data_IF_426132552070
#
_entry.id   IF_426132552070
#
_cell.length_a   1.000
_cell.length_b   1.000
_cell.length_c   1.000
_cell.angle_alpha   90.00
_cell.angle_beta   90.00
_cell.angle_gamma   90.00
#
_symmetry.space_group_name_H-M   'P 1'
#
loop_
_entity.id
_entity.type
_entity.pdbx_description
1 polymer ?
#
# COMPACT_ATOMS: atom_id res chain seq x y z
N UNK A 1 -10.08 11.95 22.25
CA UNK A 1 -9.56 10.67 21.71
C UNK A 1 -10.24 10.73 20.44
N UNK A 2 -9.75 11.72 19.85
CA UNK A 2 -10.43 11.91 18.35
C UNK A 2 -9.50 11.28 16.94
N UNK A 3 -8.58 11.21 17.22
CA UNK A 3 -7.19 10.75 16.43
C UNK A 3 -7.36 9.13 16.26
N UNK A 4 -7.33 9.16 17.06
CA UNK A 4 -7.74 7.31 17.37
C UNK A 4 -8.65 6.84 16.77
N UNK A 5 -9.88 7.53 17.17
CA UNK A 5 -11.14 6.76 16.19
C UNK A 5 -11.02 7.18 15.15
N UNK A 6 -9.99 8.20 14.16
CA UNK A 6 -10.10 8.74 13.01
C UNK A 6 -9.30 7.13 12.48
N UNK A 7 -8.12 7.19 13.35
CA UNK A 7 -7.40 5.78 12.74
C UNK A 7 -7.91 4.61 12.33
N UNK A 8 -8.57 4.24 13.80
CA UNK A 8 -9.48 3.35 13.67
C UNK A 8 -10.72 2.88 12.78
N UNK A 9 -11.36 4.20 12.06
CA UNK A 9 -11.91 4.07 11.47
C UNK A 9 -11.61 3.71 9.82
N UNK A 10 -10.85 4.59 9.72
CA UNK A 10 -9.87 4.13 7.91
C UNK A 10 -9.40 3.10 8.07
N UNK A 11 -9.03 1.70 9.21
CA UNK A 11 -8.86 0.50 9.29
C UNK A 11 -9.57 -0.41 9.47
N UNK A 12 -10.80 -0.24 9.81
CA UNK A 12 -11.75 -0.73 9.89
C UNK A 12 -12.43 -0.72 8.12
N UNK A 13 -12.49 0.95 7.50
CA UNK A 13 -12.83 0.51 6.33
C UNK A 13 -12.10 0.39 5.04
N UNK A 14 -10.70 -0.03 5.46
CA UNK A 14 -9.91 -1.03 5.05
C UNK A 14 -10.06 -2.52 4.54
N UNK A 15 -10.29 -3.01 5.90
CA UNK A 15 -10.79 -4.18 5.92
C UNK A 15 -11.73 -4.56 5.52
N UNK A 16 -13.20 -3.88 5.94
CA UNK A 16 -14.00 -4.06 5.37
C UNK A 16 -14.15 -4.07 3.29
N UNK A 17 -13.42 -3.10 2.75
CA UNK A 17 -12.94 -3.31 1.36
C UNK A 17 -12.47 -4.55 0.93
N UNK A 18 -11.34 -5.29 1.91
CA UNK A 18 -10.35 -5.95 1.40
C UNK A 18 -11.49 -7.18 1.47
N UNK A 19 -12.55 -7.54 2.59
CA UNK A 19 -13.63 -8.38 2.36
C UNK A 19 -14.59 -8.60 1.44
N UNK A 20 -15.32 -7.22 1.24
CA UNK A 20 -15.49 -7.57 0.06
C UNK A 20 -14.85 -7.41 -1.35
N UNK A 21 -13.50 -7.59 -1.75
CA UNK A 21 -12.92 -7.32 -2.47
C UNK A 21 -13.07 -9.29 -2.70
N UNK A 22 -12.43 -9.74 -1.67
CA UNK A 22 -12.14 -11.44 -1.28
C UNK A 22 -13.58 -12.04 -1.81
N UNK A 23 -14.85 -11.66 -1.17
CA UNK A 23 -15.86 -12.31 -1.90
C UNK A 23 -16.24 -11.84 -3.55
N UNK A 24 -15.77 -10.65 -3.55
CA UNK A 24 -16.07 -10.07 -5.37
C UNK A 24 -15.09 -11.51 -6.09
N UNK A 25 -14.09 -11.91 -5.95
CA UNK A 25 -13.14 -12.35 -6.08
C UNK A 25 -13.75 -13.79 -6.05
N UNK A 26 -14.53 -14.45 -5.71
CA UNK A 26 -14.63 -15.74 -4.96
C UNK A 26 -15.99 -15.81 -5.81
N UNK A 27 -16.96 -14.81 -6.33
CA UNK A 27 -17.84 -15.08 -7.32
C UNK A 27 -17.22 -14.93 -8.64
N UNK A 28 -16.52 -14.11 -8.43
CA UNK A 28 -15.73 -14.57 -10.01
C UNK A 28 -15.06 -15.60 -10.59
N UNK A 29 -14.66 -16.53 -9.80
CA UNK A 29 -14.07 -17.76 -10.09
C UNK A 29 -15.09 -18.27 -9.87
N UNK A 30 -16.52 -18.42 -9.34
CA UNK A 30 -17.48 -19.42 -9.10
C UNK A 30 -17.94 -19.32 -10.94
N UNK A 31 -17.97 -18.07 -11.76
CA UNK A 31 -18.43 -17.37 -12.78
C UNK A 31 -17.68 -18.28 -13.53
N UNK A 32 -16.22 -17.90 -13.69
CA UNK A 32 -15.80 -18.58 -14.54
C UNK A 32 -15.42 -20.22 -15.12
N UNK A 33 -16.00 -20.96 -13.78
CA UNK A 33 -15.88 -22.00 -13.63
C UNK A 33 -17.19 -22.57 -14.05
N UNK A 34 -18.08 -21.90 -13.67
CA UNK A 34 -19.62 -22.01 -14.55
C UNK A 34 -19.13 -22.19 -16.26
N UNK A 35 -19.04 -21.25 -16.43
CA UNK A 35 -18.84 -20.67 -17.85
C UNK A 35 -17.89 -22.21 -18.63
N UNK A 36 -17.07 -22.25 -18.33
CA UNK A 36 -16.02 -23.58 -18.32
C UNK A 36 -16.18 -24.85 -18.13
N UNK A 37 -17.10 -24.83 -17.68
CA UNK A 37 -18.40 -26.50 -17.48
C UNK A 37 -19.37 -26.14 -18.39
N UNK A 38 -20.18 -25.04 -18.55
CA UNK A 38 -21.21 -25.02 -19.79
C UNK A 38 -20.23 -25.35 -21.06
N UNK A 39 -19.29 -24.78 -21.40
CA UNK A 39 -18.55 -24.69 -22.91
C UNK A 39 -17.92 -26.42 -23.15
N UNK A 40 -17.59 -26.87 -21.66
CA UNK A 40 -17.06 -28.08 -22.03
C UNK A 40 -18.14 -29.12 -22.07
N UNK A 41 -19.41 -29.03 -21.21
CA UNK A 41 -20.54 -29.72 -21.47
C UNK A 41 -21.06 -29.94 -22.91
N UNK A 42 -21.05 -28.35 -23.68
CA UNK A 42 -21.24 -28.24 -24.95
C UNK A 42 -20.39 -28.74 -26.13
N UNK A 43 -19.19 -29.09 -25.78
CA UNK A 43 -18.57 -29.20 -26.67
C UNK A 43 -18.87 -30.79 -26.70
N UNK A 44 -19.14 -31.68 -25.70
CA UNK A 44 -18.66 -32.98 -25.18
C UNK A 44 -20.22 -33.44 -25.82
N UNK A 45 -21.27 -33.25 -25.62
CA UNK A 45 -22.59 -33.87 -25.58
C UNK A 45 -22.92 -34.07 -26.58
N UNK A 46 -23.68 -35.31 -26.89
CA UNK A 46 -24.12 -36.16 -27.80
C UNK A 46 -25.48 -36.21 -27.49
N UNK A 47 -26.86 -35.89 -28.04
CA UNK A 47 -27.88 -36.28 -27.78
C UNK A 47 -28.49 -38.01 -28.03
N UNK A 48 -28.98 -38.41 -26.93
CA UNK A 48 -29.37 -39.92 -26.84
C UNK A 48 -30.98 -39.64 -27.07
N UNK A 49 -31.60 -40.83 -26.66
CA UNK A 49 -32.99 -41.21 -26.60
C UNK A 49 -33.44 -40.48 -25.19
N UNK A 50 -32.64 -40.64 -24.29
CA UNK A 50 -32.97 -40.35 -23.00
C UNK A 50 -33.39 -39.46 -22.48
N UNK A 51 -33.84 -38.93 -21.62
CA UNK A 51 -33.69 -37.70 -21.38
C UNK A 51 -32.98 -37.12 -20.05
N UNK A 52 -31.84 -36.05 -19.98
CA UNK A 52 -30.56 -35.76 -20.00
C UNK A 52 -30.72 -34.67 -18.77
N UNK A 53 -30.02 -34.78 -17.88
CA UNK A 53 -29.66 -34.30 -16.27
C UNK A 53 -28.98 -33.11 -16.88
N UNK A 54 -29.14 -32.29 -17.47
CA UNK A 54 -27.94 -31.18 -17.22
C UNK A 54 -27.42 -30.31 -16.59
N UNK A 55 -28.45 -30.81 -15.39
CA UNK A 55 -27.52 -29.72 -14.07
C UNK A 55 -27.28 -30.34 -13.36
N UNK A 56 -27.11 -31.91 -13.28
CA UNK A 56 -26.14 -32.87 -13.01
C UNK A 56 -24.64 -33.16 -13.51
N UNK A 57 -24.85 -32.80 -15.32
CA UNK A 57 -23.48 -32.87 -15.92
C UNK A 57 -22.64 -30.97 -16.02
N UNK A 58 -23.63 -30.41 -15.83
CA UNK A 58 -22.43 -29.32 -14.94
C UNK A 58 -22.74 -29.39 -13.98
N UNK A 59 -22.89 -29.78 -12.62
CA UNK A 59 -22.30 -29.91 -11.41
C UNK A 59 -21.05 -30.48 -11.17
N UNK A 60 -21.33 -31.83 -12.36
CA UNK A 60 -19.97 -32.94 -12.37
C UNK A 60 -18.92 -32.23 -13.13
N UNK A 61 -19.13 -31.77 -13.93
CA UNK A 61 -17.88 -30.67 -14.33
C UNK A 61 -17.35 -29.68 -14.00
N UNK A 62 -18.48 -28.80 -13.00
CA UNK A 62 -17.48 -27.68 -12.22
C UNK A 62 -17.19 -28.55 -11.41
N UNK A 63 -17.15 -29.84 -10.42
CA UNK A 63 -16.59 -30.39 -9.04
C UNK A 63 -15.10 -30.58 -9.93
N UNK A 64 -15.11 -30.80 -11.51
CA UNK A 64 -13.77 -31.25 -11.61
C UNK A 64 -12.65 -30.19 -11.95
N UNK A 65 -13.32 -28.88 -12.61
CA UNK A 65 -12.76 -27.42 -12.56
C UNK A 65 -11.86 -27.21 -11.09
N UNK A 66 -12.93 -26.81 -10.50
CA UNK A 66 -12.27 -26.77 -8.90
C UNK A 66 -10.77 -27.58 -8.30
N UNK A 67 -10.35 -28.37 -8.88
CA UNK A 67 -9.47 -29.13 -8.53
C UNK A 67 -8.09 -28.47 -9.69
N UNK A 68 -8.20 -27.49 -10.59
CA UNK A 68 -7.67 -26.83 -11.42
C UNK A 68 -7.02 -25.47 -10.71
N UNK A 69 -7.15 -25.15 -10.02
CA UNK A 69 -7.07 -24.00 -8.59
C UNK A 69 -6.52 -22.89 -9.89
N UNK A 70 -7.50 -21.50 -9.55
CA UNK A 70 -7.38 -20.06 -10.26
C UNK A 70 -6.54 -19.77 -9.08
N UNK A 71 -5.73 -20.15 -7.93
CA UNK A 71 -5.18 -19.41 -6.87
C UNK A 71 -4.24 -18.47 -7.59
N UNK A 72 -3.19 -19.14 -8.34
CA UNK A 72 -2.12 -18.25 -9.41
C UNK A 72 -2.88 -16.52 -9.47
N UNK A 73 -3.60 -16.49 -10.13
CA UNK A 73 -4.84 -15.39 -10.63
C UNK A 73 -5.22 -14.77 -9.93
N UNK A 74 -6.17 -15.42 -8.80
CA UNK A 74 -6.59 -14.77 -7.70
C UNK A 74 -5.33 -14.28 -6.65
N UNK A 75 -4.85 -14.63 -6.40
CA UNK A 75 -3.22 -14.29 -5.80
C UNK A 75 -2.81 -13.01 -6.23
N UNK A 76 -2.50 -12.85 -7.49
CA UNK A 76 -2.15 -12.05 -8.43
C UNK A 76 -3.13 -10.79 -8.57
N UNK A 77 -4.49 -10.89 -8.42
CA UNK A 77 -5.40 -9.61 -8.41
C UNK A 77 -5.77 -9.45 -6.94
N UNK A 78 -5.31 -10.09 -5.72
CA UNK A 78 -5.54 -9.61 -4.48
C UNK A 78 -3.89 -8.73 -4.27
N UNK A 79 -2.94 -9.03 -4.48
CA UNK A 79 -1.59 -8.51 -4.50
C UNK A 79 -1.48 -7.00 -5.24
N UNK A 80 -2.16 -7.19 -6.80
CA UNK A 80 -2.71 -5.45 -6.73
C UNK A 80 -3.48 -4.87 -6.24
N UNK A 81 -4.68 -5.35 -5.48
CA UNK A 81 -5.48 -4.98 -5.34
C UNK A 81 -5.02 -3.59 -3.85
N UNK A 82 -4.29 -5.02 -2.85
CA UNK A 82 -3.46 -4.51 -2.09
C UNK A 82 -2.46 -3.28 -2.24
N UNK A 83 -1.64 -3.72 -3.51
CA UNK A 83 -0.30 -2.65 -3.93
C UNK A 83 -1.43 -0.95 -4.17
N UNK A 84 -2.44 -1.07 -4.92
CA UNK A 84 -3.33 -0.17 -5.24
C UNK A 84 -3.80 0.49 -3.95
N UNK A 85 -4.49 0.30 -2.94
CA UNK A 85 -4.53 0.47 -1.71
C UNK A 85 -3.28 1.12 -1.18
N UNK A 86 -2.11 0.49 -0.98
CA UNK A 86 -1.05 0.85 -0.49
C UNK A 86 -0.71 2.22 -1.25
N UNK A 87 -0.57 2.06 -2.23
CA UNK A 87 0.19 3.14 -3.41
C UNK A 87 -0.72 4.70 -3.14
N UNK A 88 -2.19 4.32 -2.45
CA UNK A 88 -3.07 5.94 -2.11
C UNK A 88 -1.95 6.89 -1.47
N UNK A 89 -1.42 5.97 -0.55
CA UNK A 89 -0.75 7.03 0.78
C UNK A 89 0.92 6.69 0.66
N UNK A 90 1.78 5.78 0.18
CA UNK A 90 2.77 5.21 -0.20
C UNK A 90 3.47 5.41 -1.78
N UNK A 91 2.87 5.76 -2.58
CA UNK A 91 3.18 5.90 -3.61
C UNK A 91 4.86 6.13 -3.87
N UNK A 92 5.48 5.12 -4.93
CA UNK A 92 7.09 4.89 -4.96
C UNK A 92 7.69 4.02 -3.42
N UNK A 93 7.09 3.79 -2.61
CA UNK A 93 7.95 2.77 -1.36
C UNK A 93 7.23 1.23 -1.58
N UNK A 94 7.99 0.79 -1.77
CA UNK A 94 7.54 -0.82 -2.00
C UNK A 94 6.50 -1.38 -1.09
N UNK A 95 5.44 -2.09 -0.82
CA UNK A 95 4.64 -2.57 0.42
C UNK A 95 5.41 -3.36 0.86
N UNK A 96 5.56 -3.17 2.01
CA UNK A 96 6.05 -3.88 3.20
C UNK A 96 5.34 -5.41 3.29
N UNK A 97 6.04 -6.66 3.54
CA UNK A 97 6.27 -7.99 3.55
C UNK A 97 5.88 -9.11 2.45
N UNK A 98 5.70 -8.48 1.31
CA UNK A 98 5.69 -9.88 -0.10
C UNK A 98 6.96 -10.02 -0.60
N UNK A 99 8.15 -9.95 -0.10
CA UNK A 99 9.09 -10.50 -0.36
C UNK A 99 9.97 -11.05 1.10
N UNK A 100 9.90 -12.67 0.63
CA UNK A 100 10.89 -13.19 1.40
C UNK A 100 12.02 -13.44 -0.03
N UNK A 101 13.35 -12.85 0.15
CA UNK A 101 14.15 -13.22 -0.19
C UNK A 101 14.84 -12.51 -0.32
N UNK A 102 15.99 -12.37 0.42
CA UNK A 102 17.07 -11.38 0.23
C UNK A 102 16.51 -9.53 0.77
N UNK A 103 16.21 -9.86 2.15
CA UNK A 103 15.68 -8.03 2.98
C UNK A 103 17.28 -7.82 3.06
N UNK A 104 18.58 -7.13 2.50
CA UNK A 104 19.30 -6.47 3.69
C UNK A 104 18.12 -5.08 3.83
N UNK A 105 18.41 -5.34 5.21
CA UNK A 105 17.43 -4.03 6.31
C UNK A 105 18.27 -3.08 5.93
N UNK A 106 17.80 -2.02 4.88
CA UNK A 106 18.33 -0.72 4.92
C UNK A 106 17.30 0.04 5.39
N UNK A 107 17.09 -0.08 6.82
CA UNK A 107 16.74 1.17 7.53
C UNK A 107 15.77 2.13 7.39
N UNK A 108 14.35 2.33 7.54
CA UNK A 108 13.49 3.57 8.14
C UNK A 108 13.29 4.29 7.07
N UNK A 109 13.22 4.17 6.08
CA UNK A 109 12.41 5.44 5.11
C UNK A 109 11.05 6.24 5.26
N UNK A 110 11.10 7.42 5.84
CA UNK A 110 9.71 7.87 6.44
C UNK A 110 9.08 7.98 5.37
N UNK A 111 7.63 8.29 5.70
CA UNK A 111 6.49 8.48 4.42
C UNK A 111 6.70 9.70 3.99
N UNK A 112 7.30 10.36 4.32
CA UNK A 112 7.50 11.95 4.29
C UNK A 112 8.48 12.18 2.68
N UNK A 113 8.31 12.22 1.55
CA UNK A 113 9.02 12.67 0.49
C UNK A 113 10.08 13.20 0.39
N UNK A 114 10.06 14.04 1.74
CA UNK A 114 11.22 15.29 1.97
C UNK A 114 10.97 15.24 3.36
N UNK A 115 12.73 15.15 3.83
CA UNK A 115 13.01 15.55 5.57
C UNK A 115 13.06 17.30 5.85
N UNK A 116 12.94 18.22 4.85
CA UNK A 116 13.28 19.68 4.90
C UNK A 116 12.70 19.89 3.85
N UNK A 117 11.74 21.31 4.52
CA UNK A 117 11.37 21.89 3.68
C UNK A 117 12.49 22.40 2.44
N UNK A 118 12.14 22.11 1.20
CA UNK A 118 13.13 22.84 0.38
C UNK A 118 13.33 24.88 -0.41
N UNK A 119 12.30 25.38 0.53
CA UNK A 119 12.12 26.68 0.47
C UNK A 119 13.15 27.41 1.77
N UNK A 120 12.67 27.00 3.34
CA UNK A 120 13.04 27.49 4.25
C UNK A 120 14.25 26.35 4.82
N UNK A 121 14.67 25.35 4.33
CA UNK A 121 15.53 24.92 4.54
C UNK A 121 15.41 23.93 6.72
N UNK A 122 14.03 24.59 6.99
CA UNK A 122 13.30 24.14 8.52
C UNK A 122 13.20 22.04 7.98
N UNK A 123 13.75 21.48 9.35
CA UNK A 123 13.11 19.63 8.96
C UNK A 123 11.08 19.95 8.78
N UNK A 124 10.80 18.96 8.24
CA UNK A 124 9.42 19.03 8.21
C UNK A 124 8.75 18.83 9.46
N UNK A 125 9.52 18.05 10.76
CA UNK A 125 8.89 17.99 11.57
C UNK A 125 8.92 19.31 12.64
N UNK A 126 9.59 20.18 12.80
CA UNK A 126 9.29 21.66 13.19
C UNK A 126 8.48 22.82 11.94
N UNK A 127 7.74 22.61 10.94
CA UNK A 127 7.20 23.21 10.24
C UNK A 127 5.78 23.42 10.97
N UNK A 128 5.63 24.93 11.13
CA UNK A 128 4.24 25.77 11.59
C UNK A 128 3.22 25.53 11.18
N UNK A 129 3.11 25.55 9.82
CA UNK A 129 1.96 25.23 9.02
C UNK A 129 2.56 24.86 7.80
N UNK A 130 2.82 23.32 7.72
CA UNK A 130 3.03 22.12 6.94
C UNK A 130 2.08 22.55 5.63
N UNK A 131 2.35 22.35 4.56
CA UNK A 131 1.29 21.77 3.52
C UNK A 131 1.73 21.54 2.54
N UNK A 132 1.83 20.36 1.81
CA UNK A 132 1.77 19.93 0.63
C UNK A 132 0.76 20.10 -0.86
N UNK A 133 2.08 20.04 -1.61
CA UNK A 133 1.48 19.74 -2.89
C UNK A 133 0.34 18.47 -3.38
N UNK A 134 -0.70 18.51 -3.66
CA UNK A 134 -1.18 17.42 -4.40
C UNK A 134 -0.50 16.86 -5.51
N UNK A 135 0.29 17.46 -6.04
CA UNK A 135 0.75 17.17 -7.76
C UNK A 135 2.08 16.09 -7.35
N UNK A 136 2.89 16.79 -6.77
CA UNK A 136 4.09 15.97 -6.53
C UNK A 136 4.54 15.24 -4.86
N UNK A 137 3.19 15.61 -4.09
CA UNK A 137 3.63 15.32 -1.97
C UNK A 137 4.86 15.97 -1.66
N UNK A 138 5.34 16.63 -2.61
CA UNK A 138 6.57 17.65 -1.52
C UNK A 138 5.68 18.44 -0.11
N UNK A 139 6.32 18.86 0.53
CA UNK A 139 5.98 19.68 2.03
C UNK A 139 6.72 20.61 1.89
N UNK A 140 5.89 21.86 2.17
CA UNK A 140 6.60 23.00 2.52
C UNK A 140 5.82 24.11 3.57
N UNK A 141 7.04 25.04 4.31
CA UNK A 141 6.14 26.16 4.89
C UNK A 141 5.09 26.73 4.27
N UNK A 142 3.81 26.78 4.56
CA UNK A 142 2.89 27.77 3.79
C UNK A 142 3.47 29.25 3.91
N UNK A 143 3.74 30.00 4.98
CA UNK A 143 4.04 31.09 4.41
C UNK A 143 4.78 31.33 3.40
N UNK A 144 6.18 30.87 3.15
CA UNK A 144 7.60 30.36 2.46
C UNK A 144 6.56 30.23 0.99
N UNK A 145 6.02 28.64 0.48
CA UNK A 145 5.48 28.66 -0.42
C UNK A 145 4.13 29.56 -1.32
N UNK A 146 3.74 30.29 -0.50
CA UNK A 146 2.75 31.51 -0.57
C UNK A 146 3.04 32.12 -1.60
N UNK A 147 4.74 32.84 -1.08
CA UNK A 147 6.07 33.90 -1.36
C UNK A 147 6.49 33.51 -2.59
N UNK A 148 6.80 32.25 -2.58
CA UNK A 148 7.90 31.53 -3.60
C UNK A 148 6.72 31.86 -4.88
N UNK A 149 5.44 31.30 -4.68
CA UNK A 149 4.42 31.37 -5.92
C UNK A 149 3.82 32.68 -6.48
N UNK A 150 3.80 33.49 -5.29
CA UNK A 150 3.75 35.36 -5.94
C UNK A 150 4.97 36.19 -6.69
N UNK A 151 6.66 35.38 -6.15
CA UNK A 151 7.42 36.05 -6.39
C UNK A 151 7.68 35.29 -7.71
N UNK A 152 7.67 34.31 -8.13
CA UNK A 152 8.31 34.11 -9.38
C UNK A 152 6.64 33.98 -10.61
N UNK A 153 6.71 35.18 -11.16
CA UNK A 153 5.74 35.62 -12.52
C UNK A 153 5.68 34.49 -13.03
N UNK A 154 4.22 33.72 -13.19
CA UNK A 154 3.88 32.64 -14.51
C UNK A 154 3.84 31.38 -13.73
N UNK A 155 4.78 30.10 -14.37
CA UNK A 155 4.12 29.16 -13.75
C UNK A 155 5.33 28.13 -13.06
N UNK A 156 5.39 29.13 -11.66
CA UNK A 156 6.66 28.40 -10.88
C UNK A 156 6.81 26.64 -10.83
N UNK A 157 8.11 26.08 -10.82
CA UNK A 157 8.11 24.76 -10.68
C UNK A 157 8.33 24.53 -9.37
N UNK A 158 8.45 22.95 -8.55
CA UNK A 158 8.81 22.65 -7.59
C UNK A 158 10.14 23.07 -7.49
N UNK A 159 10.31 23.37 -6.10
CA UNK A 159 11.96 23.91 -6.23
C UNK A 159 12.76 22.59 -5.60
N UNK A 160 11.81 21.21 -5.53
CA UNK A 160 12.84 20.14 -5.15
C UNK A 160 13.90 19.59 -6.56
N UNK A 161 14.83 19.18 -6.41
CA UNK A 161 15.42 19.00 -7.37
C UNK A 161 15.12 17.90 -8.49
N UNK A 162 15.11 17.72 -9.45
CA UNK A 162 14.55 16.88 -10.88
C UNK A 162 13.07 16.85 -10.34
N UNK A 163 12.11 17.38 -9.81
CA UNK A 163 10.51 17.31 -10.14
C UNK A 163 10.37 18.74 -10.89
N UNK A 164 9.31 17.87 -12.24
CA UNK A 164 8.81 18.50 -13.14
C UNK A 164 7.85 19.34 -12.87
N UNK A 165 6.97 19.27 -11.84
CA UNK A 165 5.76 19.41 -11.71
C UNK A 165 5.49 21.09 -11.19
N UNK A 166 4.13 21.85 -11.89
CA UNK A 166 4.19 23.27 -11.86
C UNK A 166 3.22 23.16 -9.98
N UNK A 167 3.46 24.20 -9.36
CA UNK A 167 3.09 24.58 -8.15
C UNK A 167 1.90 25.30 -8.78
N UNK A 168 0.71 25.74 -7.92
CA UNK A 168 -0.04 26.35 -8.13
C UNK A 168 -0.69 26.43 -6.74
N UNK A 169 -1.58 27.65 -6.09
CA UNK A 169 -1.63 27.35 -4.92
C UNK A 169 -3.03 27.48 -3.90
N UNK A 170 -3.87 26.63 -5.32
CA UNK A 170 -5.17 26.07 -5.06
C UNK A 170 -4.94 24.49 -4.47
N UNK A 171 -3.81 24.16 -4.94
CA UNK A 171 -3.34 22.79 -4.93
C UNK A 171 -1.99 22.30 -3.92
N UNK A 172 -1.63 23.66 -3.08
CA UNK A 172 -0.87 23.61 -1.80
C UNK A 172 -1.78 23.64 -0.66
N UNK A 173 -2.16 22.22 -0.06
CA UNK A 173 -3.25 22.39 1.13
C UNK A 173 -2.53 21.13 2.02
N UNK A 174 -2.81 21.96 3.10
CA UNK A 174 -2.70 21.07 4.80
C UNK A 174 -4.17 19.91 4.71
N UNK A 175 -3.59 19.14 4.03
CA UNK A 175 -4.43 18.04 4.16
C UNK A 175 -4.60 16.94 5.77
N UNK A 176 -5.64 16.51 6.14
CA UNK A 176 -5.42 16.00 7.28
C UNK A 176 -4.72 15.09 7.71
N UNK A 177 -4.21 14.25 6.73
CA UNK A 177 -3.20 13.24 7.02
C UNK A 177 -1.79 13.86 7.07
N UNK A 178 -1.26 14.98 6.47
CA UNK A 178 -0.22 15.40 6.44
C UNK A 178 0.69 15.62 8.03
N UNK A 179 -0.84 16.06 8.69
CA UNK A 179 -0.22 16.24 10.42
C UNK A 179 -0.13 15.00 11.03
N UNK A 180 -0.83 14.24 10.66
CA UNK A 180 -0.31 12.37 11.30
C UNK A 180 1.05 11.87 10.89
N UNK A 181 1.19 12.41 9.49
CA UNK A 181 2.40 11.29 9.11
C UNK A 181 3.83 12.40 9.55
N UNK A 182 3.71 13.50 9.48
CA UNK A 182 4.92 14.35 10.31
C UNK A 182 4.39 14.10 11.76
N UNK A 183 3.88 13.70 12.75
CA UNK A 183 3.78 13.31 14.24
C UNK A 183 4.03 11.52 14.31
N UNK A 184 4.42 11.13 13.43
CA UNK A 184 4.66 9.61 13.03
C UNK A 184 6.06 9.95 12.94
N UNK A 185 6.94 10.73 12.00
CA UNK A 185 8.24 10.78 11.61
C UNK A 185 8.72 11.34 12.91
N UNK A 186 8.23 12.26 13.69
CA UNK A 186 8.69 12.28 14.96
C UNK A 186 9.17 11.97 16.01
N UNK A 187 7.85 10.40 16.18
CA UNK A 187 7.77 9.57 16.75
C UNK A 187 8.62 8.35 16.76
N UNK A 188 9.08 8.24 15.38
CA UNK A 188 10.03 7.87 14.52
C UNK A 188 11.54 7.95 15.09
N UNK A 189 11.90 9.28 14.87
CA UNK A 189 12.89 10.00 15.61
C UNK A 189 13.33 10.42 16.97
N UNK A 190 12.45 9.93 17.72
CA UNK A 190 12.29 10.00 19.12
C UNK A 190 12.88 8.57 19.91
N UNK A 191 12.64 7.28 18.36
CA UNK A 191 13.07 6.18 19.14
C UNK A 191 14.01 5.80 18.86
N UNK A 192 14.87 6.28 16.78
CA UNK A 192 16.14 5.94 17.20
C UNK A 192 17.35 6.75 17.83
N UNK A 193 16.68 7.70 18.58
CA UNK A 193 17.87 8.61 19.67
C UNK A 193 17.74 7.97 20.79
N UNK A 194 17.44 7.04 20.96
CA UNK A 194 17.13 6.40 22.53
C UNK A 194 17.66 4.57 22.09
N UNK A 195 19.26 4.72 22.33
CA UNK A 195 19.95 3.41 21.95
C UNK A 195 19.69 2.62 23.29
N UNK A 196 18.79 2.55 24.54
CA UNK A 196 19.12 1.64 25.63
C UNK A 196 18.54 0.52 25.55
N UNK A 197 19.00 -0.77 25.63
CA UNK A 197 18.28 -2.39 24.94
C UNK A 197 18.46 -3.17 24.14
N UNK A 198 19.52 -2.93 23.70
CA UNK A 198 20.10 -4.54 22.85
C UNK A 198 21.06 -4.68 23.69
N UNK A 199 19.78 -6.04 24.71
CA UNK A 199 21.23 -6.79 25.38
C UNK A 199 21.49 -7.98 24.75
N UNK A 200 23.13 -8.29 24.38
CA UNK A 200 23.84 -8.98 23.87
C UNK A 200 23.72 -10.23 24.27
N UNK A 201 23.02 -11.14 24.08
CA UNK A 201 22.92 -12.78 24.65
C UNK A 201 24.47 -13.57 23.77
N UNK A 202 25.41 -13.25 23.10
CA UNK A 202 26.37 -14.02 22.48
C UNK A 202 27.13 -14.12 24.35
N UNK A 203 26.66 -15.24 24.97
CA UNK A 203 27.89 -15.77 26.02
C UNK A 203 28.24 -17.07 25.35
N UNK A 204 30.04 -17.26 25.09
CA UNK A 204 30.32 -18.08 24.61
C UNK A 204 30.54 -19.52 25.05
N UNK A 205 29.99 -20.65 24.44
CA UNK A 205 30.04 -22.26 25.00
C UNK A 205 31.19 -22.50 24.04
N UNK A 206 32.58 -21.62 24.87
CA UNK A 206 33.75 -22.69 24.80
C UNK A 206 34.39 -23.68 25.43
N UNK A 207 34.66 -24.83 24.80
CA UNK A 207 34.75 -26.21 25.27
C UNK A 207 36.40 -26.08 25.87
N UNK A 208 36.15 -26.72 27.45
CA UNK A 208 37.62 -27.13 27.72
C UNK A 208 36.96 -28.83 28.31
N UNK A 209 37.77 -29.69 27.65
CA UNK A 209 38.29 -31.17 28.27
C UNK A 209 39.30 -31.09 28.04
N UNK A 210 39.99 -32.37 28.42
CA UNK A 210 41.57 -32.53 29.29
C UNK A 210 41.87 -31.92 30.65
N UNK A 211 42.24 -32.46 31.89
CA UNK A 211 42.90 -34.01 32.21
C UNK A 211 42.90 -34.18 33.31
#
# INVERSE_FOLDING_TARGET
DIRKAMTTMKEIGVKELETEFMELLKAYEECANLSTAIDSVGNMYRPTEQLTDFKKLIDNEMAKTTRRSSAPQVAQLLRQFKEAIWNVHNSGLPMPGEEQEDIIVTSTQSILLNNTCPLSGKPVTELSEPVRSMDCNHIYEKSVIMQYIRSKHGKPKCPVAACPKIITAERVVCDPLLHVEIEESRAMNKRTSNPDIIEDFTGDSENEGSE
#
